data_IF_836284538735
#
_entry.id   IF_836284538735
#
_cell.length_a   1.000
_cell.length_b   1.000
_cell.length_c   1.000
_cell.angle_alpha   90.00
_cell.angle_beta   90.00
_cell.angle_gamma   90.00
#
_symmetry.space_group_name_H-M   'P 1'
#
loop_
_entity.id
_entity.type
_entity.pdbx_description
1 polymer ?
#
# COMPACT_ATOMS: atom_id res chain seq x y z
N UNK A 1 22.77 26.88 -2.75
CA UNK A 1 21.98 25.04 -2.94
C UNK A 1 22.63 24.57 -2.69
N UNK A 2 22.27 23.76 -1.38
CA UNK A 2 23.39 22.97 -0.97
C UNK A 2 23.08 21.11 -1.28
N UNK A 3 23.84 20.52 -2.57
CA UNK A 3 23.02 19.41 -2.28
C UNK A 3 22.97 18.27 -1.70
N UNK A 4 21.53 17.64 -1.18
CA UNK A 4 21.29 16.77 0.17
C UNK A 4 21.52 15.41 -0.61
N UNK A 5 22.84 14.44 -0.28
CA UNK A 5 22.61 12.99 -1.15
C UNK A 5 21.77 11.87 -0.94
N UNK A 6 20.47 12.40 0.44
CA UNK A 6 20.10 11.35 0.69
C UNK A 6 18.59 11.45 -0.24
N UNK A 7 18.16 12.62 -0.41
CA UNK A 7 17.32 12.69 -1.53
C UNK A 7 17.82 11.46 -2.98
N UNK A 8 17.40 10.08 -2.38
CA UNK A 8 17.22 9.23 -3.82
C UNK A 8 15.88 9.18 -4.58
N UNK A 9 15.56 9.95 -5.14
CA UNK A 9 13.96 9.75 -5.73
C UNK A 9 14.50 8.63 -6.52
N UNK A 10 13.76 7.65 -6.53
CA UNK A 10 13.13 6.30 -7.35
C UNK A 10 12.43 6.47 -8.45
N UNK A 11 12.70 6.88 -10.28
CA UNK A 11 12.25 6.66 -11.10
C UNK A 11 11.97 5.32 -11.57
N UNK A 12 10.63 4.92 -11.83
CA UNK A 12 11.08 3.80 -12.62
C UNK A 12 10.60 4.27 -13.49
N UNK A 13 11.25 3.39 -15.07
CA UNK A 13 11.03 3.46 -16.77
C UNK A 13 9.61 3.10 -16.45
N UNK A 14 8.92 4.23 -17.86
CA UNK A 14 7.64 4.28 -18.85
C UNK A 14 7.60 2.63 -19.00
N UNK A 15 6.72 2.25 -18.77
CA UNK A 15 6.52 0.70 -19.65
C UNK A 15 5.63 1.36 -20.99
N UNK A 16 6.42 0.76 -21.77
CA UNK A 16 5.42 0.54 -23.00
C UNK A 16 4.39 -0.18 -23.17
N UNK A 17 3.47 0.24 -23.95
CA UNK A 17 2.32 -0.44 -24.04
C UNK A 17 2.16 -1.66 -24.66
N UNK A 18 1.73 -3.08 -24.36
CA UNK A 18 2.09 -4.23 -25.11
C UNK A 18 1.72 -4.41 -26.51
N UNK A 19 1.68 -4.01 -27.64
CA UNK A 19 1.76 -4.30 -28.90
C UNK A 19 1.92 -6.41 -28.84
N UNK A 20 0.26 -6.91 -29.02
CA UNK A 20 0.02 -7.93 -29.71
C UNK A 20 1.01 -8.84 -30.27
N UNK A 21 0.95 -10.07 -29.37
CA UNK A 21 2.35 -11.38 -30.31
C UNK A 21 1.77 -11.92 -31.08
N UNK A 22 1.69 -11.93 -32.07
CA UNK A 22 1.46 -13.01 -33.62
C UNK A 22 2.25 -14.41 -32.74
N UNK A 23 1.07 -15.10 -33.07
CA UNK A 23 1.73 -16.50 -32.96
C UNK A 23 2.77 -17.08 -33.68
N UNK A 24 3.87 -17.59 -33.63
CA UNK A 24 4.82 -18.42 -34.13
C UNK A 24 4.74 -19.80 -33.20
N UNK A 25 4.89 -21.13 -34.14
CA UNK A 25 4.17 -22.35 -33.96
C UNK A 25 5.18 -23.60 -33.85
N UNK A 26 6.52 -23.44 -32.92
CA UNK A 26 7.46 -24.17 -32.89
C UNK A 26 7.91 -24.58 -31.85
N UNK A 27 7.40 -25.28 -31.21
CA UNK A 27 8.19 -26.63 -30.36
C UNK A 27 7.74 -27.82 -30.47
N UNK A 28 8.62 -28.41 -30.36
CA UNK A 28 8.76 -30.05 -30.06
C UNK A 28 8.26 -31.03 -29.55
N UNK A 29 7.63 -32.13 -29.74
CA UNK A 29 6.67 -32.67 -28.93
C UNK A 29 7.09 -34.12 -28.08
N UNK A 30 8.57 -33.46 -27.28
CA UNK A 30 9.45 -34.26 -26.95
C UNK A 30 9.64 -33.50 -25.80
N UNK A 31 8.66 -32.95 -24.77
CA UNK A 31 8.39 -33.07 -23.32
C UNK A 31 7.06 -33.30 -22.94
N UNK A 32 6.20 -33.70 -23.54
CA UNK A 32 4.88 -34.35 -22.86
C UNK A 32 4.91 -35.93 -22.37
N UNK A 33 6.02 -36.20 -22.44
CA UNK A 33 5.87 -37.60 -21.72
C UNK A 33 6.93 -37.62 -20.20
N UNK A 34 7.72 -36.04 -19.72
CA UNK A 34 7.89 -36.25 -18.47
C UNK A 34 7.20 -35.85 -17.39
N UNK A 35 5.91 -34.95 -17.66
CA UNK A 35 5.34 -34.46 -17.28
C UNK A 35 4.63 -34.87 -16.53
N UNK A 36 3.80 -35.74 -17.13
CA UNK A 36 3.18 -37.17 -16.99
C UNK A 36 3.31 -37.96 -15.65
N UNK A 37 4.37 -38.57 -15.62
CA UNK A 37 5.59 -39.12 -14.58
C UNK A 37 5.06 -38.37 -13.74
N UNK A 38 5.85 -37.29 -13.32
CA UNK A 38 5.78 -36.72 -12.12
C UNK A 38 4.45 -36.40 -11.63
N UNK A 39 3.60 -36.18 -12.35
CA UNK A 39 2.53 -35.32 -11.47
C UNK A 39 1.63 -36.42 -10.95
N UNK A 40 1.96 -37.74 -12.00
CA UNK A 40 1.60 -39.45 -10.93
C UNK A 40 2.46 -39.67 -9.68
N UNK A 41 3.35 -39.38 -10.08
CA UNK A 41 4.14 -39.38 -8.81
C UNK A 41 3.70 -38.33 -7.76
N UNK A 42 3.57 -37.12 -7.42
CA UNK A 42 3.03 -36.04 -6.82
C UNK A 42 1.34 -36.56 -6.06
N UNK A 43 0.54 -36.74 -7.21
CA UNK A 43 -0.74 -37.81 -7.12
C UNK A 43 -0.56 -38.85 -6.12
N UNK A 44 0.15 -39.91 -6.35
CA UNK A 44 0.56 -41.02 -5.08
C UNK A 44 1.25 -40.82 -3.91
N UNK A 45 2.55 -39.31 -3.57
CA UNK A 45 2.77 -39.34 -2.35
C UNK A 45 1.31 -38.55 -1.58
N UNK A 46 0.70 -37.48 -2.61
CA UNK A 46 -0.43 -37.18 -1.79
C UNK A 46 -1.35 -38.28 -1.55
N UNK A 47 -1.63 -39.02 -2.26
CA UNK A 47 -2.73 -40.37 -1.68
C UNK A 47 -1.87 -41.04 -0.16
N UNK A 48 -0.91 -41.14 -0.12
CA UNK A 48 -0.18 -41.72 0.90
C UNK A 48 -0.12 -40.85 2.12
N UNK A 49 0.10 -39.54 1.85
CA UNK A 49 0.00 -38.53 2.52
C UNK A 49 -0.71 -38.56 3.58
N UNK A 50 -2.20 -38.43 2.39
CA UNK A 50 -3.70 -38.39 3.41
C UNK A 50 -3.85 -39.72 4.29
N UNK A 51 -3.33 -41.22 4.05
CA UNK A 51 -3.20 -42.18 4.85
C UNK A 51 -2.70 -42.19 5.83
N UNK A 52 -1.68 -41.47 6.00
CA UNK A 52 -0.96 -41.21 7.54
C UNK A 52 -1.69 -40.56 8.31
N UNK A 53 -2.48 -39.78 8.21
CA UNK A 53 -3.18 -39.26 9.01
C UNK A 53 -4.45 -39.60 9.37
N UNK A 54 -5.13 -40.78 9.36
CA UNK A 54 -6.18 -41.58 8.97
C UNK A 54 -6.10 -42.18 10.25
N UNK A 55 -5.08 -42.98 11.40
CA UNK A 55 -5.03 -43.98 11.97
C UNK A 55 -4.59 -44.01 12.88
N UNK A 56 -4.73 -42.41 13.38
CA UNK A 56 -4.33 -42.32 15.39
C UNK A 56 -5.41 -41.23 15.87
N UNK A 57 -6.31 -41.93 16.30
CA UNK A 57 -6.93 -41.78 17.69
C UNK A 57 -8.49 -42.28 18.08
N UNK A 58 -8.56 -43.71 18.19
CA UNK A 58 -9.59 -43.95 19.01
C UNK A 58 -9.30 -44.70 20.51
N UNK A 59 -8.84 -43.75 21.42
CA UNK A 59 -9.09 -44.31 22.61
C UNK A 59 -9.87 -43.53 23.79
N UNK A 60 -11.19 -44.09 23.58
CA UNK A 60 -11.64 -43.28 24.90
C UNK A 60 -11.14 -43.55 26.23
N UNK A 61 -10.84 -42.47 26.78
CA UNK A 61 -10.30 -42.15 27.89
C UNK A 61 -11.00 -41.04 28.67
N UNK A 62 -12.55 -41.42 30.12
CA UNK A 62 -13.05 -40.63 30.66
C UNK A 62 -11.93 -39.83 31.27
N UNK A 63 -12.33 -38.62 31.57
CA UNK A 63 -11.35 -37.95 32.57
C UNK A 63 -11.40 -36.35 32.16
N UNK A 64 -12.30 -35.59 33.34
CA UNK A 64 -12.22 -34.55 34.13
C UNK A 64 -12.29 -33.22 32.79
N UNK A 65 -13.63 -31.99 33.08
CA UNK A 65 -13.72 -30.82 32.85
C UNK A 65 -12.62 -29.78 32.68
N UNK A 66 -11.32 -29.63 31.85
CA UNK A 66 -10.54 -28.57 32.73
C UNK A 66 -9.99 -27.73 30.95
N UNK A 67 -10.56 -28.38 29.55
CA UNK A 67 -10.08 -27.90 28.31
C UNK A 67 -10.88 -27.60 27.49
N UNK A 68 -11.88 -27.20 28.00
CA UNK A 68 -13.25 -26.27 26.98
C UNK A 68 -12.89 -24.72 27.30
N UNK A 69 -12.46 -24.46 28.11
CA UNK A 69 -12.17 -22.61 28.39
C UNK A 69 -10.79 -22.71 28.09
N UNK A 70 -9.64 -23.56 27.51
CA UNK A 70 -8.36 -23.08 27.60
C UNK A 70 -8.41 -23.32 25.65
N UNK A 71 -8.81 -24.29 25.07
CA UNK A 71 -9.29 -24.45 24.02
C UNK A 71 -9.56 -23.19 23.21
N UNK A 72 -10.71 -22.67 23.56
CA UNK A 72 -11.54 -21.59 23.59
C UNK A 72 -10.66 -19.90 23.84
N UNK A 73 -9.82 -19.71 24.74
CA UNK A 73 -9.00 -19.09 25.10
C UNK A 73 -8.19 -19.12 24.30
N UNK A 74 -7.42 -20.23 23.92
CA UNK A 74 -6.22 -20.59 22.83
C UNK A 74 -6.63 -19.92 21.20
N UNK A 75 -7.71 -20.52 20.75
CA UNK A 75 -8.27 -19.87 19.46
C UNK A 75 -8.89 -18.82 19.77
N UNK A 76 -9.70 -17.99 20.28
CA UNK A 76 -9.29 -16.52 20.75
C UNK A 76 -8.17 -15.83 21.30
N UNK A 77 -7.07 -16.58 21.58
CA UNK A 77 -5.70 -15.47 21.44
C UNK A 77 -5.22 -15.69 19.90
N UNK A 78 -4.92 -16.82 19.08
CA UNK A 78 -4.63 -17.18 18.13
C UNK A 78 -5.74 -15.73 17.16
N UNK A 79 -6.77 -16.07 17.41
CA UNK A 79 -7.49 -14.99 16.32
C UNK A 79 -7.46 -13.69 17.07
N UNK A 80 -6.48 -13.09 18.20
CA UNK A 80 -6.51 -12.00 18.69
C UNK A 80 -4.60 -11.61 18.37
N UNK A 81 -4.16 -12.37 17.85
CA UNK A 81 -2.61 -12.01 17.22
C UNK A 81 -3.32 -10.98 16.28
N UNK A 82 -3.20 -9.39 16.04
CA UNK A 82 -3.43 -8.44 15.65
C UNK A 82 -2.68 -8.64 14.18
N UNK A 83 -2.59 -9.04 13.50
CA UNK A 83 -2.15 -8.89 12.06
C UNK A 83 -1.87 -6.99 11.52
N UNK A 84 -0.44 -6.97 11.51
CA UNK A 84 -0.09 -5.53 11.02
C UNK A 84 -1.24 -5.41 9.98
N UNK A 85 -2.18 -4.30 9.96
CA UNK A 85 -3.31 -3.89 9.15
C UNK A 85 -2.04 -3.19 7.91
N UNK A 86 -2.93 -3.54 6.68
CA UNK A 86 -2.82 -2.82 5.06
C UNK A 86 -3.44 -1.80 4.57
N UNK A 87 -2.90 -0.36 4.68
CA UNK A 87 -3.47 0.92 4.72
C UNK A 87 -2.96 1.18 3.66
N UNK A 88 -3.78 2.17 2.69
CA UNK A 88 -3.47 3.40 1.97
C UNK A 88 -3.89 4.62 2.48
N UNK A 89 -2.85 5.35 2.57
CA UNK A 89 -2.82 7.05 3.33
C UNK A 89 -2.41 7.93 1.81
N UNK A 90 -3.72 8.62 1.62
CA UNK A 90 -3.79 9.23 0.21
C UNK A 90 -4.28 10.93 0.81
N UNK A 91 -3.24 11.84 0.53
CA UNK A 91 -3.29 13.20 1.01
C UNK A 91 -2.77 14.06 -0.56
N UNK A 92 -3.37 15.19 -0.32
CA UNK A 92 -3.11 16.73 -1.55
C UNK A 92 -1.56 16.68 -1.35
N UNK A 93 -1.23 17.95 -2.24
CA UNK A 93 -0.45 18.55 -1.73
C UNK A 93 -0.40 19.84 -1.24
N UNK A 94 0.59 20.18 -0.65
CA UNK A 94 0.18 21.62 0.66
C UNK A 94 -0.52 22.55 -0.19
N UNK A 95 -0.26 23.62 0.45
CA UNK A 95 -0.84 24.94 -0.36
C UNK A 95 -0.11 26.09 -1.13
N UNK A 96 -0.74 25.96 -2.30
CA UNK A 96 0.23 27.43 -3.69
C UNK A 96 0.06 28.68 -3.12
N UNK A 97 1.66 29.40 -3.56
CA UNK A 97 1.69 30.79 -3.35
C UNK A 97 0.26 31.57 -3.73
N UNK A 98 0.00 32.28 -3.45
CA UNK A 98 -0.32 33.28 -3.91
C UNK A 98 -0.34 33.68 -5.71
N UNK A 99 0.89 33.97 -5.61
CA UNK A 99 1.92 34.06 -7.13
C UNK A 99 2.14 32.47 -7.50
N UNK A 100 1.03 32.31 -9.31
CA UNK A 100 1.56 30.51 -8.98
C UNK A 100 2.32 30.76 -9.56
N UNK A 101 3.12 31.52 -10.56
CA UNK A 101 4.39 31.75 -11.45
C UNK A 101 5.66 30.75 -10.37
N UNK A 102 5.51 31.22 -9.22
CA UNK A 102 6.12 30.45 -8.12
C UNK A 102 5.97 28.80 -8.21
N UNK A 103 6.37 27.91 -8.81
CA UNK A 103 6.54 26.72 -8.86
C UNK A 103 6.56 25.83 -7.80
N UNK A 104 5.86 26.20 -6.75
CA UNK A 104 6.58 25.47 -4.71
C UNK A 104 5.17 25.63 -4.06
N UNK A 105 5.21 25.42 -2.98
CA UNK A 105 4.51 25.15 -2.13
C UNK A 105 4.85 26.74 -1.48
N UNK A 106 3.81 26.99 -1.08
CA UNK A 106 3.38 28.62 -0.17
C UNK A 106 4.31 28.40 0.68
N UNK A 107 4.46 29.59 1.85
CA UNK A 107 5.00 29.55 3.50
C UNK A 107 3.97 28.50 3.91
N UNK A 108 2.61 28.37 4.00
CA UNK A 108 1.87 27.84 5.30
C UNK A 108 1.74 26.10 4.15
N UNK A 109 1.86 25.89 2.95
CA UNK A 109 2.39 24.95 2.55
C UNK A 109 3.75 24.18 2.83
N UNK A 110 4.44 24.31 2.97
CA UNK A 110 5.75 24.01 4.02
C UNK A 110 5.34 24.07 5.54
N UNK A 111 5.10 24.84 6.07
CA UNK A 111 4.51 24.12 7.37
C UNK A 111 3.68 22.66 7.26
N UNK A 112 2.64 23.21 6.77
CA UNK A 112 1.71 21.93 6.49
C UNK A 112 3.12 20.77 6.07
N UNK A 113 4.08 20.64 5.48
CA UNK A 113 4.69 19.97 4.96
C UNK A 113 5.33 19.09 6.27
N UNK A 114 5.90 19.73 6.77
CA UNK A 114 6.55 19.62 7.95
C UNK A 114 5.69 18.99 9.53
N UNK A 115 4.47 19.31 9.27
CA UNK A 115 3.53 18.77 10.55
C UNK A 115 3.24 17.78 9.99
N UNK A 116 3.50 17.13 8.05
CA UNK A 116 3.44 15.48 8.31
C UNK A 116 3.98 14.44 8.82
N UNK A 117 5.40 14.68 9.32
CA UNK A 117 6.21 14.43 10.15
C UNK A 117 5.87 13.42 11.53
N UNK A 118 4.72 14.75 12.37
CA UNK A 118 4.19 14.85 13.40
C UNK A 118 3.23 13.97 12.97
N UNK A 119 2.38 14.20 12.24
CA UNK A 119 0.96 13.49 11.98
C UNK A 119 0.91 12.14 11.57
N UNK A 120 1.67 11.47 10.76
CA UNK A 120 2.23 10.14 10.58
C UNK A 120 2.61 9.52 11.83
N UNK A 121 3.75 9.97 12.72
CA UNK A 121 4.18 9.57 13.40
C UNK A 121 3.52 9.50 14.85
N UNK A 122 2.45 10.54 15.15
CA UNK A 122 2.11 10.06 16.33
C UNK A 122 0.25 10.46 16.14
N UNK A 123 -0.19 10.65 14.80
CA UNK A 123 -1.88 11.23 14.75
C UNK A 123 -2.42 10.48 13.93
N UNK A 124 -1.90 9.51 13.29
CA UNK A 124 -2.16 8.47 12.57
C UNK A 124 -3.67 7.69 13.58
N UNK A 125 -4.79 7.10 12.74
CA UNK A 125 -6.21 6.98 13.78
C UNK A 125 -5.73 5.80 14.24
N UNK A 126 -6.09 5.22 15.64
CA UNK A 126 -5.87 4.37 16.30
C UNK A 126 -5.98 3.07 16.05
N UNK A 127 -6.74 2.47 14.31
CA UNK A 127 -7.21 0.82 14.13
C UNK A 127 -5.69 1.22 12.98
N UNK A 128 -4.59 2.28 12.54
CA UNK A 128 -3.58 1.94 11.92
C UNK A 128 -2.13 1.80 12.82
N UNK A 129 -2.50 1.79 13.79
CA UNK A 129 -1.67 2.06 14.97
C UNK A 129 -0.95 0.32 14.96
N UNK A 130 0.23 0.26 15.05
CA UNK A 130 1.09 -0.83 14.67
C UNK A 130 1.36 -1.45 12.92
N UNK A 131 0.84 -0.56 12.26
CA UNK A 131 1.20 -0.88 11.10
C UNK A 131 2.48 0.55 10.93
N UNK A 132 3.76 0.37 10.04
CA UNK A 132 4.65 1.13 9.77
C UNK A 132 4.16 1.87 8.19
N UNK A 133 4.77 2.92 8.04
CA UNK A 133 4.89 3.40 6.42
C UNK A 133 5.96 2.20 5.76
N UNK A 134 5.53 1.48 5.07
CA UNK A 134 6.30 1.07 3.78
C UNK A 134 6.57 1.63 3.07
N UNK A 135 6.17 2.23 2.04
CA UNK A 135 6.00 3.24 0.72
C UNK A 135 5.70 4.65 1.11
N UNK A 136 6.45 5.53 0.69
CA UNK A 136 5.94 6.75 -0.02
C UNK A 136 6.28 7.27 -0.75
N UNK A 137 4.90 7.76 -2.11
CA UNK A 137 4.71 8.12 -3.24
C UNK A 137 4.18 9.02 -3.44
N UNK A 138 4.39 9.60 -4.90
CA UNK A 138 4.04 11.42 -5.21
C UNK A 138 4.63 11.15 -6.41
N UNK A 139 3.08 11.66 -7.30
CA UNK A 139 3.33 12.19 -8.51
C UNK A 139 4.55 12.74 -8.80
N UNK A 140 5.11 12.19 -10.22
CA UNK A 140 5.88 13.08 -11.30
C UNK A 140 6.16 14.75 -11.54
N UNK A 141 6.85 15.21 -11.16
CA UNK A 141 7.27 16.78 -11.63
C UNK A 141 7.24 16.78 -13.16
N UNK A 142 6.30 17.86 -13.70
CA UNK A 142 6.22 17.79 -15.02
C UNK A 142 7.76 17.97 -15.53
N UNK A 143 8.03 18.16 -16.98
CA UNK A 143 9.46 18.77 -17.15
C UNK A 143 9.64 20.01 -17.29
N UNK A 144 8.80 21.20 -17.08
CA UNK A 144 8.59 22.31 -17.10
C UNK A 144 8.61 22.98 -15.83
N UNK A 145 8.68 21.93 -14.65
CA UNK A 145 8.65 21.98 -12.60
C UNK A 145 7.57 22.46 -12.31
N UNK A 146 6.64 22.29 -13.59
CA UNK A 146 4.91 22.13 -13.06
C UNK A 146 4.68 20.88 -12.21
N UNK A 147 3.55 20.93 -10.63
CA UNK A 147 3.72 19.68 -10.02
C UNK A 147 4.98 19.34 -9.22
N UNK A 148 5.89 20.13 -9.06
CA UNK A 148 6.68 19.71 -8.42
C UNK A 148 5.96 19.22 -6.26
N UNK A 149 5.22 20.61 -6.34
CA UNK A 149 4.16 20.44 -5.04
C UNK A 149 4.17 18.96 -4.06
N UNK A 150 3.85 18.47 -4.97
CA UNK A 150 3.82 16.50 -4.05
C UNK A 150 4.96 16.42 -3.65
N UNK A 151 5.67 16.38 -4.41
CA UNK A 151 7.08 16.18 -3.75
C UNK A 151 7.80 16.76 -2.72
N UNK A 152 7.22 18.18 -2.83
CA UNK A 152 7.60 19.14 -2.18
C UNK A 152 7.28 18.53 -0.63
N UNK A 153 6.02 18.55 -0.61
CA UNK A 153 4.78 18.37 0.67
C UNK A 153 5.15 17.21 1.47
N UNK A 154 5.93 15.73 0.21
CA UNK A 154 6.29 14.61 0.94
C UNK A 154 7.76 14.36 1.51
N UNK A 155 8.56 15.51 1.05
CA UNK A 155 10.51 15.38 1.52
C UNK A 155 10.35 15.64 2.56
N UNK A 156 9.54 16.06 3.50
CA UNK A 156 10.11 15.62 5.29
C UNK A 156 9.62 15.00 5.65
N UNK A 157 8.73 14.34 5.46
CA UNK A 157 8.50 13.41 6.07
C UNK A 157 9.35 12.27 5.21
N UNK A 158 9.72 11.72 4.13
CA UNK A 158 10.62 11.02 3.63
C UNK A 158 11.85 11.52 4.10
N UNK A 159 13.06 11.84 4.84
CA UNK A 159 14.06 12.55 5.29
C UNK A 159 13.50 11.94 7.15
N UNK A 160 12.88 12.60 7.90
CA UNK A 160 12.14 12.24 8.85
C UNK A 160 12.40 10.59 9.20
N UNK A 161 11.65 9.89 8.19
CA UNK A 161 11.37 8.23 7.62
C UNK A 161 12.67 7.55 7.56
N UNK A 162 13.86 8.58 6.78
CA UNK A 162 14.58 7.72 6.08
C UNK A 162 14.24 7.01 4.97
N UNK A 163 13.51 7.55 4.42
CA UNK A 163 12.51 6.52 3.51
C UNK A 163 13.21 7.00 1.55
N UNK A 164 12.84 6.43 0.56
CA UNK A 164 13.31 6.97 -0.56
C UNK A 164 12.12 7.42 -0.87
N UNK A 165 11.35 8.59 -2.13
CA UNK A 165 10.40 8.56 -2.33
C UNK A 165 10.15 7.83 -3.76
N UNK A 166 9.00 7.52 -4.14
CA UNK A 166 8.93 6.58 -4.81
C UNK A 166 7.91 7.59 -6.44
N UNK A 167 8.31 7.90 -7.18
CA UNK A 167 7.46 8.26 -8.25
C UNK A 167 6.83 7.80 -8.84
N UNK A 168 5.78 8.43 -9.47
CA UNK A 168 4.69 8.30 -10.69
C UNK A 168 4.27 8.40 -11.27
N UNK A 169 3.95 8.19 -12.83
CA UNK A 169 3.46 9.58 -13.25
C UNK A 169 1.82 9.67 -13.69
N UNK A 170 1.57 8.67 -12.77
CA UNK A 170 -0.35 8.92 -13.25
C UNK A 170 -1.16 8.27 -12.00
N UNK A 171 -2.45 8.70 -11.76
CA UNK A 171 -2.79 7.83 -10.44
C UNK A 171 -3.12 6.66 -10.43
N UNK A 172 -3.38 5.86 -12.13
CA UNK A 172 -3.23 4.63 -11.95
C UNK A 172 -2.35 3.87 -11.70
N UNK A 173 -0.95 4.27 -12.27
CA UNK A 173 0.17 3.92 -12.06
C UNK A 173 0.69 3.68 -10.33
N UNK A 174 0.23 4.67 -9.52
CA UNK A 174 0.20 5.04 -8.34
C UNK A 174 -0.52 4.17 -7.68
N UNK A 175 -1.46 3.62 -8.10
CA UNK A 175 -2.87 2.78 -7.07
C UNK A 175 -2.56 1.45 -7.76
N UNK A 176 -2.23 1.25 -8.77
CA UNK A 176 -1.35 -0.07 -9.07
C UNK A 176 -0.22 -0.98 -8.31
N UNK A 177 0.40 0.24 -8.59
CA UNK A 177 1.51 -0.19 -7.48
C UNK A 177 1.48 -0.19 -6.00
N UNK A 178 0.80 0.79 -5.31
CA UNK A 178 0.41 0.73 -3.85
C UNK A 178 -0.28 -0.70 -3.85
N UNK A 179 -1.49 -1.29 -4.66
CA UNK A 179 -1.94 -2.58 -4.34
C UNK A 179 -1.25 -3.38 -4.54
N UNK A 180 -0.07 -3.56 -5.21
CA UNK A 180 1.49 -4.80 -5.63
C UNK A 180 1.92 -4.49 -4.26
N UNK A 181 2.46 -3.91 -3.86
CA UNK A 181 3.12 -3.57 -2.36
C UNK A 181 2.46 -4.37 -1.35
N UNK A 182 0.82 -3.91 -0.94
CA UNK A 182 -0.05 -4.32 -0.58
C UNK A 182 -0.13 -5.80 -0.13
N UNK A 183 -0.08 -6.70 -1.52
CA UNK A 183 -0.42 -7.67 -1.61
C UNK A 183 0.97 -8.50 -1.54
N UNK A 184 1.87 -7.58 -1.83
CA UNK A 184 3.39 -8.50 -1.32
C UNK A 184 4.29 -8.54 -0.23
N UNK A 185 3.47 -7.47 0.71
CA UNK A 185 4.54 -7.27 1.99
C UNK A 185 3.32 -7.62 2.89
N UNK A 186 1.76 -8.24 2.85
CA UNK A 186 1.06 -8.28 3.66
C UNK A 186 0.91 -7.37 4.92
N UNK A 187 1.68 -6.19 4.85
CA UNK A 187 1.23 -5.44 5.99
C UNK A 187 2.07 -4.11 5.85
N UNK A 188 1.21 -3.08 6.04
CA UNK A 188 1.95 -1.51 6.35
C UNK A 188 1.28 -0.56 5.75
N UNK A 189 2.12 0.57 5.43
CA UNK A 189 1.30 1.40 4.94
C UNK A 189 1.83 2.38 3.81
N UNK A 190 0.77 2.47 2.80
CA UNK A 190 1.60 2.97 1.39
C UNK A 190 1.28 4.66 1.86
N UNK A 191 2.25 5.72 1.52
CA UNK A 191 1.65 7.00 2.04
C UNK A 191 1.55 7.71 0.29
N UNK A 192 0.36 8.16 -0.16
CA UNK A 192 0.88 9.36 -1.89
C UNK A 192 0.13 10.02 -1.27
N UNK A 193 0.83 11.18 -2.15
CA UNK A 193 0.64 12.42 -2.11
C UNK A 193 0.21 13.33 -3.77
N UNK A 194 -1.03 13.34 -3.98
CA UNK A 194 -1.20 14.23 -5.17
C UNK A 194 -1.95 15.12 -5.25
N UNK A 195 -1.86 15.65 -6.57
CA UNK A 195 -2.96 16.76 -7.07
C UNK A 195 -4.58 16.18 -6.95
N UNK A 196 -4.99 17.19 -6.17
CA UNK A 196 -6.52 16.91 -5.97
C UNK A 196 -7.50 16.21 -6.98
N UNK A 197 -7.11 17.26 -8.26
CA UNK A 197 -7.78 16.61 -9.43
C UNK A 197 -8.06 15.19 -9.57
N UNK A 198 -6.97 14.50 -9.35
CA UNK A 198 -6.44 12.92 -9.93
C UNK A 198 -6.87 12.12 -8.78
N UNK A 199 -7.34 12.56 -7.26
CA UNK A 199 -7.51 11.90 -6.41
C UNK A 199 -8.49 10.98 -6.46
N UNK A 200 -9.79 11.62 -7.34
CA UNK A 200 -11.03 11.23 -7.60
C UNK A 200 -10.83 9.81 -8.13
N UNK A 201 -10.06 10.23 -9.42
CA UNK A 201 -9.75 8.48 -10.09
C UNK A 201 -9.05 7.64 -9.46
N UNK A 202 -7.79 8.29 -8.83
CA UNK A 202 -7.47 7.23 -7.90
C UNK A 202 -7.98 6.54 -7.25
N UNK A 203 -8.86 7.42 -5.84
CA UNK A 203 -9.76 6.27 -5.50
C UNK A 203 -10.81 5.20 -6.14
N UNK A 204 -10.85 5.84 -7.02
CA UNK A 204 -11.71 5.06 -8.21
C UNK A 204 -11.23 3.62 -8.88
N UNK A 205 -9.55 3.47 -8.71
CA UNK A 205 -9.17 2.83 -8.97
C UNK A 205 -8.67 1.42 -7.71
N UNK A 206 -9.30 1.93 -6.55
CA UNK A 206 -8.92 1.10 -5.58
C UNK A 206 -10.45 0.36 -5.18
N UNK A 207 -12.09 1.09 -6.14
CA UNK A 207 -13.10 0.52 -6.38
C UNK A 207 -14.09 1.60 -5.11
N UNK A 208 -13.43 2.82 -4.96
CA UNK A 208 -14.19 3.96 -4.41
C UNK A 208 -14.66 5.09 -4.75
N UNK A 209 -15.77 5.27 -4.24
CA UNK A 209 -16.26 6.53 -5.06
C UNK A 209 -16.22 7.54 -4.07
N UNK A 210 -15.71 8.34 -4.26
CA UNK A 210 -15.41 9.90 -3.83
C UNK A 210 -16.02 10.96 -4.23
N UNK A 211 -16.32 12.06 -3.54
CA UNK A 211 -16.79 13.54 -3.74
C UNK A 211 -15.04 14.15 -4.50
N UNK A 212 -15.81 14.96 -5.34
CA UNK A 212 -14.51 16.14 -5.66
C UNK A 212 -14.22 16.58 -4.40
N UNK A 213 -12.78 16.96 -4.32
CA UNK A 213 -11.62 17.40 -3.72
C UNK A 213 -11.52 18.93 -4.11
N UNK A 214 -12.50 19.84 -3.49
CA UNK A 214 -12.60 21.24 -3.38
C UNK A 214 -11.12 21.60 -3.18
N UNK A 215 -10.52 22.49 -4.21
CA UNK A 215 -9.44 23.68 -4.37
C UNK A 215 -9.01 23.83 -2.85
N UNK A 216 -9.51 24.50 -1.93
CA UNK A 216 -9.29 25.03 -1.00
C UNK A 216 -9.32 23.97 0.53
N UNK A 217 -9.54 22.42 0.21
CA UNK A 217 -9.65 21.36 1.46
C UNK A 217 -7.82 21.13 1.21
N UNK A 218 -7.39 21.41 2.08
CA UNK A 218 -5.80 21.19 2.18
C UNK A 218 -5.50 20.22 3.54
N UNK A 219 -7.06 19.78 4.11
CA UNK A 219 -6.86 18.89 5.41
C UNK A 219 -7.73 17.57 5.26
N UNK A 220 -8.30 17.19 4.59
CA UNK A 220 -8.84 16.07 4.06
C UNK A 220 -7.45 15.17 4.00
N UNK A 221 -7.48 13.86 4.54
CA UNK A 221 -6.40 12.54 4.09
C UNK A 221 -7.70 11.34 3.84
N UNK A 222 -7.77 10.40 3.03
CA UNK A 222 -8.50 9.44 2.87
C UNK A 222 -7.60 8.32 3.18
N UNK A 223 -7.88 7.59 4.28
CA UNK A 223 -7.27 6.47 4.76
C UNK A 223 -7.63 5.07 4.17
N UNK A 224 -7.40 4.21 3.54
CA UNK A 224 -7.98 2.98 2.86
C UNK A 224 -7.69 1.91 3.77
N UNK A 225 -8.79 1.16 4.35
CA UNK A 225 -8.12 0.16 5.09
C UNK A 225 -8.30 -1.26 4.19
N UNK A 226 -7.12 -1.70 3.55
CA UNK A 226 -7.36 -2.73 2.44
C UNK A 226 -7.76 -4.23 2.44
N UNK A 227 -7.67 -4.69 3.68
CA UNK A 227 -8.17 -6.02 3.93
C UNK A 227 -9.87 -5.64 4.21
N UNK A 228 -10.00 -4.63 5.01
CA UNK A 228 -11.59 -4.66 5.51
C UNK A 228 -12.18 -3.78 3.82
N UNK A 229 -11.62 -3.66 2.75
CA UNK A 229 -12.11 -3.34 1.82
C UNK A 229 -12.87 -2.20 1.82
N UNK A 230 -12.32 -0.72 2.67
CA UNK A 230 -13.47 0.44 3.74
C UNK A 230 -12.48 1.27 3.60
N UNK A 231 -13.12 2.66 2.81
CA UNK A 231 -12.27 3.91 3.12
C UNK A 231 -12.73 4.64 4.74
N UNK A 232 -11.56 5.90 5.22
CA UNK A 232 -12.20 6.90 5.93
C UNK A 232 -11.81 7.96 5.25
N UNK A 233 -13.04 9.08 5.13
CA UNK A 233 -12.43 10.22 4.59
C UNK A 233 -12.30 11.09 6.51
N UNK A 234 -11.14 11.43 6.50
CA UNK A 234 -10.33 12.37 8.01
C UNK A 234 -10.48 13.58 7.49
N UNK A 235 -11.39 14.66 7.84
CA UNK A 235 -11.31 16.10 7.54
C UNK A 235 -10.49 16.89 8.70
N UNK A 236 -10.14 16.73 9.82
CA UNK A 236 -9.91 16.83 11.15
C UNK A 236 -8.25 16.56 11.36
N UNK A 237 -7.51 17.18 11.09
CA UNK A 237 -5.61 16.80 11.93
C UNK A 237 -4.45 16.98 11.07
N UNK A 238 -4.61 17.58 9.91
CA UNK A 238 -3.54 17.53 9.35
C UNK A 238 -2.64 18.87 9.51
N UNK A 239 -3.08 20.25 10.28
CA UNK A 239 -2.39 21.52 10.47
C UNK A 239 -2.57 21.91 12.33
N UNK A 240 -1.96 22.56 12.76
CA UNK A 240 -2.52 23.03 13.83
C UNK A 240 -3.81 24.40 13.67
N UNK A 241 -4.65 24.61 13.89
CA UNK A 241 -5.02 26.28 14.04
C UNK A 241 -4.25 27.35 14.35
#
# INVERSE_FOLDING_TARGET
>A
MHYNPLLRVQYSPIGDEPTNPKLDDGTPLMVRCRMATVLLLVLALYVIGIDSHRLMTNRVATGTPTSELQVRHEESEATKKRTKGQYIVILRHGEKPVDLELNSLSRRGWERSHWLVKWVQHTLPKHTRGSQVSTIMTSMPNVDGLHVRPVQTITPLSVALQMPIVVRSTAFSAANEARRILEEEGAGIVLICWQHEDVREMMGYFGFQVPEWSDDDYETVYIIDWNGRRFKRIVEGYHPK
#
